data_IF_236393629742
#
_entry.id   IF_236393629742
#
_cell.length_a   1.000
_cell.length_b   1.000
_cell.length_c   1.000
_cell.angle_alpha   90.00
_cell.angle_beta   90.00
_cell.angle_gamma   90.00
#
_symmetry.space_group_name_H-M   'P 1'
#
loop_
_entity.id
_entity.type
_entity.pdbx_description
1 polymer ?
#
# COMPACT_ATOMS: atom_id res chain seq x y z
N UNK A 1 -39.69 -27.94 -9.62
CA UNK A 1 -39.03 -27.65 -10.34
C UNK A 1 -38.71 -26.43 -9.40
N UNK A 2 -37.40 -26.73 -8.67
CA UNK A 2 -37.71 -25.12 -7.64
C UNK A 2 -36.55 -24.17 -7.71
N UNK A 3 -37.32 -23.29 -7.89
CA UNK A 3 -36.55 -22.07 -8.61
C UNK A 3 -35.69 -21.26 -7.83
N UNK A 4 -34.29 -21.31 -7.74
CA UNK A 4 -33.18 -20.67 -6.94
C UNK A 4 -33.18 -19.21 -7.41
N UNK A 5 -33.97 -18.50 -6.24
CA UNK A 5 -33.77 -17.00 -5.99
C UNK A 5 -32.13 -16.66 -6.04
N UNK A 6 -31.55 -16.35 -6.75
CA UNK A 6 -30.29 -15.90 -7.25
C UNK A 6 -30.48 -14.23 -6.19
N UNK A 7 -30.07 -13.90 -5.02
CA UNK A 7 -30.31 -13.35 -4.04
C UNK A 7 -28.70 -12.42 -4.79
N UNK A 8 -29.15 -11.65 -5.32
CA UNK A 8 -28.39 -10.49 -5.52
C UNK A 8 -27.81 -9.58 -4.30
N UNK A 9 -26.88 -10.02 -3.74
CA UNK A 9 -26.41 -8.96 -2.96
C UNK A 9 -26.02 -7.55 -3.29
N UNK A 10 -27.25 -6.51 -2.17
CA UNK A 10 -27.30 -5.39 -2.80
C UNK A 10 -25.61 -4.45 -2.10
N UNK A 11 -24.73 -4.73 -3.20
CA UNK A 11 -23.20 -4.39 -3.11
C UNK A 11 -23.03 -3.04 -3.43
N UNK A 12 -23.86 -2.27 -4.03
CA UNK A 12 -24.30 -1.35 -4.69
C UNK A 12 -24.67 0.48 -4.03
N UNK A 13 -25.01 -0.28 -2.79
CA UNK A 13 -24.97 0.52 -1.81
C UNK A 13 -23.55 1.38 -1.29
N UNK A 14 -23.01 1.04 -1.41
CA UNK A 14 -21.22 1.40 -0.89
C UNK A 14 -20.93 2.90 -1.61
N UNK A 15 -21.05 4.33 -0.93
CA UNK A 15 -21.27 5.46 -1.68
C UNK A 15 -19.78 6.15 -2.82
N UNK A 16 -18.74 5.47 -2.52
CA UNK A 16 -17.59 5.70 -2.93
C UNK A 16 -17.61 6.17 -4.68
N UNK A 17 -18.42 5.06 -5.44
CA UNK A 17 -18.48 5.43 -7.18
C UNK A 17 -19.20 6.75 -7.57
N UNK A 18 -20.57 7.00 -6.43
CA UNK A 18 -20.85 7.70 -6.97
C UNK A 18 -20.76 9.57 -6.46
N UNK A 19 -19.87 9.27 -5.39
CA UNK A 19 -18.95 10.41 -4.94
C UNK A 19 -18.03 10.22 -5.90
N UNK A 20 -16.71 9.94 -6.23
CA UNK A 20 -15.77 9.85 -7.05
C UNK A 20 -16.10 10.12 -8.68
N UNK A 21 -17.31 9.97 -9.39
CA UNK A 21 -17.86 10.16 -10.72
C UNK A 21 -18.46 11.17 -10.29
N UNK A 22 -18.88 11.73 -9.55
CA UNK A 22 -19.21 13.26 -9.34
C UNK A 22 -18.50 14.56 -8.96
N UNK A 23 -17.16 13.92 -8.45
CA UNK A 23 -16.16 15.27 -7.82
C UNK A 23 -15.99 15.96 -9.31
N UNK A 24 -15.63 17.01 -9.16
CA UNK A 24 -15.14 17.84 -9.86
C UNK A 24 -14.11 18.00 -10.77
N UNK A 25 -13.08 17.53 -9.56
CA UNK A 25 -11.46 17.18 -10.01
C UNK A 25 -11.51 15.97 -10.57
N UNK A 26 -12.07 15.27 -10.91
CA UNK A 26 -12.14 13.70 -11.14
C UNK A 26 -12.81 13.77 -12.76
N UNK A 27 -13.75 14.62 -12.69
CA UNK A 27 -14.48 15.22 -13.91
C UNK A 27 -13.37 15.95 -15.25
N UNK A 28 -12.94 16.65 -14.53
CA UNK A 28 -12.20 17.65 -15.55
C UNK A 28 -10.80 16.54 -15.71
N UNK A 29 -10.08 15.43 -15.27
CA UNK A 29 -9.39 14.81 -15.31
C UNK A 29 -9.55 13.74 -16.18
N UNK A 30 -10.84 13.33 -16.47
CA UNK A 30 -11.04 12.10 -17.05
C UNK A 30 -11.55 12.94 -18.87
N UNK A 31 -11.22 12.45 -19.56
CA UNK A 31 -11.43 13.00 -21.03
C UNK A 31 -12.93 13.39 -21.02
N UNK A 32 -13.76 14.13 -21.90
CA UNK A 32 -14.81 14.63 -22.24
C UNK A 32 -15.94 13.43 -22.42
N UNK A 33 -16.57 12.84 -21.34
CA UNK A 33 -17.72 12.50 -21.20
C UNK A 33 -18.33 12.50 -19.55
N UNK A 34 -19.52 12.04 -19.83
CA UNK A 34 -20.11 12.31 -18.38
C UNK A 34 -19.76 10.60 -17.69
N UNK A 35 -18.63 11.15 -16.30
CA UNK A 35 -18.42 9.94 -15.41
C UNK A 35 -19.54 9.95 -14.64
N UNK A 36 -20.56 10.84 -14.25
CA UNK A 36 -21.31 10.56 -13.77
C UNK A 36 -22.60 9.80 -14.15
N UNK A 37 -22.48 9.02 -15.44
CA UNK A 37 -23.39 7.66 -15.90
C UNK A 37 -22.78 7.00 -16.18
N UNK A 38 -21.14 6.67 -16.19
CA UNK A 38 -20.51 5.64 -16.18
C UNK A 38 -21.05 4.46 -14.36
N UNK A 39 -20.98 3.55 -14.48
CA UNK A 39 -21.43 2.53 -13.86
C UNK A 39 -19.79 2.31 -12.92
N UNK A 40 -19.94 1.55 -11.73
CA UNK A 40 -18.33 1.69 -10.78
C UNK A 40 -17.40 1.07 -11.23
N UNK A 41 -17.76 0.01 -12.38
CA UNK A 41 -16.87 -0.98 -12.96
C UNK A 41 -16.12 0.11 -13.85
N UNK A 42 -16.78 0.75 -15.18
CA UNK A 42 -16.51 1.99 -16.03
C UNK A 42 -15.96 3.01 -15.26
N UNK A 43 -16.45 3.22 -14.62
CA UNK A 43 -15.59 4.70 -13.77
C UNK A 43 -13.81 4.15 -13.12
N UNK A 44 -14.17 2.61 -12.87
CA UNK A 44 -12.52 2.60 -12.09
C UNK A 44 -11.63 2.12 -13.58
N UNK A 45 -11.87 1.51 -14.42
CA UNK A 45 -12.03 1.17 -16.11
C UNK A 45 -11.12 2.80 -16.60
N UNK A 46 -11.99 3.70 -16.21
CA UNK A 46 -11.37 5.21 -16.90
C UNK A 46 -10.28 5.96 -15.87
N UNK A 47 -10.26 5.68 -14.56
CA UNK A 47 -9.69 6.25 -13.54
C UNK A 47 -8.10 5.55 -13.73
N UNK A 48 -8.27 3.96 -14.19
CA UNK A 48 -6.83 2.78 -14.14
C UNK A 48 -6.14 3.61 -15.68
N UNK A 49 -6.83 3.63 -16.18
CA UNK A 49 -6.66 4.49 -17.97
C UNK A 49 -5.47 5.93 -17.70
N UNK A 50 -6.34 6.75 -17.42
CA UNK A 50 -6.07 7.99 -16.61
C UNK A 50 -4.83 8.14 -15.69
N UNK A 51 -4.23 7.24 -15.11
CA UNK A 51 -3.81 7.45 -13.93
C UNK A 51 -2.23 6.39 -13.96
N UNK A 52 -2.44 5.23 -14.48
CA UNK A 52 -1.51 4.40 -14.59
C UNK A 52 -0.55 4.56 -15.78
N UNK A 53 0.87 4.37 -15.30
CA UNK A 53 1.76 4.18 -16.29
C UNK A 53 1.47 2.92 -17.35
N UNK A 54 2.24 3.00 -18.73
CA UNK A 54 2.13 2.63 -19.82
C UNK A 54 3.29 1.57 -19.28
N UNK A 55 3.38 1.06 -17.88
CA UNK A 55 4.23 -0.05 -17.52
C UNK A 55 5.34 -0.07 -17.45
N UNK A 56 5.88 1.48 -17.56
CA UNK A 56 7.18 2.35 -17.54
C UNK A 56 7.62 2.17 -16.14
N UNK A 57 6.91 2.28 -14.78
CA UNK A 57 6.60 2.93 -14.02
C UNK A 57 7.00 4.76 -13.72
N UNK A 58 6.65 5.23 -15.19
CA UNK A 58 7.45 6.66 -14.83
C UNK A 58 5.56 7.10 -15.68
N UNK A 59 5.60 8.23 -14.91
CA UNK A 59 4.48 9.26 -14.71
C UNK A 59 4.30 10.03 -15.24
N UNK A 60 3.28 10.78 -15.88
CA UNK A 60 3.45 12.30 -16.36
C UNK A 60 2.35 13.10 -15.47
N UNK A 61 3.21 14.35 -15.27
CA UNK A 61 1.96 15.24 -14.35
C UNK A 61 0.42 14.96 -14.50
N UNK A 62 -0.05 14.88 -14.89
CA UNK A 62 -2.11 14.47 -15.58
C UNK A 62 -2.09 13.34 -14.97
N UNK A 63 -0.81 12.62 -15.28
CA UNK A 63 -1.75 10.84 -14.62
C UNK A 63 -1.73 11.06 -12.93
N UNK A 64 -0.42 11.58 -12.18
CA UNK A 64 0.06 11.56 -11.20
C UNK A 64 -1.49 13.09 -10.26
N UNK A 65 -1.43 13.69 -11.24
CA UNK A 65 -2.79 14.40 -11.18
C UNK A 65 -3.76 13.98 -10.64
N UNK A 66 -4.40 12.78 -11.73
CA UNK A 66 -5.68 12.39 -11.42
C UNK A 66 -5.67 11.59 -10.20
N UNK A 67 -4.15 10.50 -10.28
CA UNK A 67 -3.94 9.98 -9.06
C UNK A 67 -4.38 10.77 -7.70
N UNK A 68 -3.34 11.71 -7.55
CA UNK A 68 -3.85 12.70 -6.41
C UNK A 68 -5.31 13.34 -5.84
N UNK A 69 -6.04 13.12 -6.83
CA UNK A 69 -7.15 13.63 -6.84
C UNK A 69 -8.24 12.49 -6.84
N UNK A 70 -7.89 11.41 -7.31
CA UNK A 70 -8.87 10.44 -6.58
C UNK A 70 -8.44 9.99 -4.86
N UNK A 71 -7.50 10.20 -4.55
CA UNK A 71 -7.22 9.77 -3.20
C UNK A 71 -7.68 11.06 -2.33
N UNK A 72 -7.90 12.25 -2.51
CA UNK A 72 -8.10 13.36 -2.07
C UNK A 72 -9.92 13.12 -1.75
N UNK A 73 -10.34 12.62 -3.39
CA UNK A 73 -11.78 12.85 -3.07
C UNK A 73 -12.37 11.29 -2.51
N UNK A 74 -11.37 10.27 -2.02
CA UNK A 74 -11.48 9.36 -1.55
C UNK A 74 -11.98 9.91 -0.10
N UNK A 75 -10.67 10.42 0.42
CA UNK A 75 -10.36 11.09 2.03
C UNK A 75 -11.55 12.04 2.43
N UNK A 76 -11.97 13.01 1.40
CA UNK A 76 -13.24 13.80 1.78
C UNK A 76 -14.47 12.92 1.98
N UNK A 77 -14.54 11.86 1.12
CA UNK A 77 -15.72 10.83 1.10
C UNK A 77 -15.72 10.60 2.80
N UNK A 78 -14.61 9.93 2.78
CA UNK A 78 -14.59 9.25 4.13
C UNK A 78 -14.65 10.38 5.65
N UNK A 79 -14.48 11.27 5.15
CA UNK A 79 -14.38 12.32 6.14
C UNK A 79 -15.79 12.82 6.22
N UNK A 80 -16.93 12.60 5.34
CA UNK A 80 -18.02 13.28 5.51
C UNK A 80 -19.12 12.19 6.20
N UNK A 81 -18.47 10.69 6.06
CA UNK A 81 -19.08 10.04 6.33
C UNK A 81 -18.87 8.95 7.75
N UNK A 82 -17.41 9.58 8.39
CA UNK A 82 -16.84 8.73 9.37
C UNK A 82 -16.68 7.63 8.96
N UNK A 83 -16.51 6.72 7.85
CA UNK A 83 -15.89 5.82 7.45
C UNK A 83 -15.12 5.47 5.78
N UNK A 84 -13.77 4.80 6.52
CA UNK A 84 -12.74 4.49 5.36
C UNK A 84 -13.13 3.24 4.74
N UNK A 85 -14.21 3.21 3.89
CA UNK A 85 -14.71 2.35 3.31
C UNK A 85 -15.05 2.82 1.82
N UNK A 86 -14.45 1.49 0.74
CA UNK A 86 -14.49 1.82 -1.02
C UNK A 86 -15.46 0.97 -0.98
N UNK A 87 -15.58 0.62 -2.47
CA UNK A 87 -16.87 -0.25 -3.10
C UNK A 87 -15.63 -1.09 -4.09
N UNK A 88 -16.47 -2.60 -4.08
CA UNK A 88 -15.17 -3.43 -4.37
C UNK A 88 -14.51 -3.15 -5.88
N UNK A 89 -14.75 -2.75 -7.09
CA UNK A 89 -14.28 -2.36 -8.37
C UNK A 89 -13.56 -1.54 -8.29
N UNK A 90 -13.46 -0.53 -7.38
CA UNK A 90 -12.19 0.87 -6.77
C UNK A 90 -11.64 0.25 -6.12
N UNK A 91 -11.49 -1.17 -5.13
CA UNK A 91 -10.45 -1.20 -4.17
C UNK A 91 -9.19 -1.85 -4.92
N UNK A 92 -9.56 -2.79 -6.33
CA UNK A 92 -8.64 -3.15 -6.72
C UNK A 92 -8.01 -2.52 -7.84
N UNK A 93 -8.74 -1.87 -8.62
CA UNK A 93 -7.84 -0.56 -9.34
C UNK A 93 -7.19 0.45 -8.61
N UNK A 94 -7.86 0.94 -7.28
CA UNK A 94 -7.06 1.97 -6.39
C UNK A 94 -5.79 0.91 -6.03
N UNK A 95 -5.67 -0.21 -5.45
CA UNK A 95 -4.45 -1.11 -5.47
C UNK A 95 -3.44 -0.79 -6.55
N UNK A 96 -3.99 -1.40 -7.39
CA UNK A 96 -2.93 -1.77 -9.29
C UNK A 96 -2.17 0.27 -8.73
N UNK A 97 -3.06 0.99 -8.77
CA UNK A 97 -2.61 1.83 -9.05
C UNK A 97 -1.46 2.57 -8.01
N UNK A 98 -2.05 2.52 -6.67
CA UNK A 98 -0.74 2.96 -5.85
C UNK A 98 0.27 1.84 -6.14
N UNK A 99 -0.08 0.70 -6.20
CA UNK A 99 1.06 -0.14 -6.52
C UNK A 99 1.98 0.16 -7.83
N UNK A 100 1.75 1.07 -8.61
CA UNK A 100 2.23 1.57 -9.78
C UNK A 100 2.84 2.67 -9.54
N UNK A 101 2.20 3.25 -7.98
CA UNK A 101 3.12 4.49 -7.52
C UNK A 101 4.27 4.08 -6.26
N UNK A 102 4.48 2.94 -6.46
CA UNK A 102 4.93 2.06 -4.92
C UNK A 102 6.18 2.64 -4.37
N UNK A 103 7.00 3.46 -5.30
CA UNK A 103 8.29 4.71 -4.31
C UNK A 103 7.57 6.23 -3.78
N UNK A 104 6.73 6.47 -4.46
CA UNK A 104 5.75 8.22 -3.61
C UNK A 104 4.65 7.40 -2.56
N UNK A 105 4.09 5.94 -2.59
CA UNK A 105 3.24 5.58 -1.68
C UNK A 105 4.30 5.03 -0.40
N UNK A 106 5.77 4.42 -0.72
CA UNK A 106 6.38 4.47 0.33
C UNK A 106 6.80 5.86 1.03
N UNK A 107 7.29 6.32 0.24
CA UNK A 107 8.02 7.85 0.79
C UNK A 107 7.17 8.66 1.52
N UNK A 108 5.42 8.40 1.15
CA UNK A 108 4.52 8.93 2.25
C UNK A 108 3.97 8.11 3.30
N UNK A 109 4.26 6.95 3.38
CA UNK A 109 4.13 6.00 4.15
C UNK A 109 4.60 6.29 5.12
N UNK A 110 6.03 6.28 4.94
CA UNK A 110 7.18 6.87 6.44
C UNK A 110 7.09 8.22 6.69
N UNK A 111 6.05 8.96 6.10
CA UNK A 111 6.24 10.08 6.98
C UNK A 111 7.24 11.24 6.41
N UNK A 112 7.77 10.67 4.98
CA UNK A 112 8.17 11.43 4.47
C UNK A 112 10.09 12.01 4.59
N UNK A 113 10.87 10.83 5.73
CA UNK A 113 11.11 10.96 6.46
C UNK A 113 12.55 11.42 5.71
N UNK A 114 12.78 11.13 4.59
CA UNK A 114 13.65 11.40 3.47
C UNK A 114 13.18 12.43 2.52
N UNK A 115 12.06 13.73 2.88
CA UNK A 115 11.49 14.67 1.62
C UNK A 115 10.83 15.45 2.30
N UNK A 116 11.75 16.81 2.40
CA UNK A 116 10.44 18.21 2.78
C UNK A 116 10.08 18.33 1.43
N UNK A 117 10.44 18.15 0.33
CA UNK A 117 9.81 18.29 -0.85
C UNK A 117 8.06 17.58 -1.32
N UNK A 118 8.06 16.43 -0.39
CA UNK A 118 6.25 16.21 -0.42
C UNK A 118 5.45 16.69 0.55
N UNK A 119 6.59 17.38 1.82
CA UNK A 119 5.59 18.33 2.57
C UNK A 119 4.96 19.25 2.28
N UNK A 120 5.94 20.17 1.35
CA UNK A 120 5.63 20.98 0.57
C UNK A 120 4.43 20.67 -0.68
N UNK A 121 4.88 19.77 -1.49
CA UNK A 121 3.45 19.68 -2.65
C UNK A 121 2.34 18.71 -2.28
N UNK A 122 2.10 18.32 -0.74
CA UNK A 122 0.74 17.46 -0.22
C UNK A 122 -0.01 18.37 0.03
N UNK A 123 0.34 19.96 0.57
CA UNK A 123 -0.63 20.81 0.90
C UNK A 123 -1.61 21.08 -0.08
N UNK A 124 -2.93 21.94 0.28
CA UNK A 124 -3.60 22.27 -0.48
C UNK A 124 -3.47 23.00 -1.66
N UNK A 125 -2.38 23.75 -2.03
CA UNK A 125 -2.11 24.88 -2.97
C UNK A 125 -1.02 23.57 -3.73
N UNK A 126 -0.34 22.64 -3.17
CA UNK A 126 0.46 21.78 -3.62
C UNK A 126 0.11 20.72 -4.61
N UNK A 127 0.80 20.51 -5.14
CA UNK A 127 0.54 19.46 -6.85
C UNK A 127 1.55 18.29 -7.01
N UNK A 128 1.58 17.48 -8.10
CA UNK A 128 2.77 16.61 -8.85
C UNK A 128 3.35 17.61 -9.17
N UNK A 129 4.96 17.39 -9.13
CA UNK A 129 6.04 17.62 -9.50
C UNK A 129 7.04 16.76 -10.21
N UNK A 130 7.99 17.58 -10.56
CA UNK A 130 9.29 16.86 -11.13
C UNK A 130 10.39 16.83 -10.43
N UNK A 131 11.16 15.98 -9.72
CA UNK A 131 11.93 15.98 -9.11
C UNK A 131 13.22 16.41 -9.72
N UNK A 132 14.66 16.35 -8.97
CA UNK A 132 15.64 17.04 -9.41
C UNK A 132 16.20 16.03 -10.37
N UNK A 133 15.47 14.71 -10.68
CA UNK A 133 15.93 13.46 -11.60
C UNK A 133 15.16 13.72 -12.79
N UNK A 134 14.22 14.60 -12.62
CA UNK A 134 13.01 14.64 -13.83
C UNK A 134 12.06 13.30 -13.42
N UNK A 135 11.77 12.51 -12.50
CA UNK A 135 10.39 11.94 -11.83
C UNK A 135 9.37 12.92 -11.36
N UNK A 136 8.40 12.14 -12.20
CA UNK A 136 7.39 13.22 -11.66
C UNK A 136 6.46 12.20 -10.12
N UNK A 137 6.39 13.12 -9.47
CA UNK A 137 6.09 12.54 -7.98
C UNK A 137 4.59 12.66 -7.58
N UNK A 138 4.08 12.30 -6.83
CA UNK A 138 2.36 12.26 -6.44
C UNK A 138 2.38 12.46 -4.81
N UNK A 139 2.24 13.64 -4.76
CA UNK A 139 1.53 14.03 -3.45
C UNK A 139 0.74 13.98 -2.88
N UNK A 140 0.10 13.38 -1.74
CA UNK A 140 -0.78 13.80 -0.97
C UNK A 140 -0.40 13.74 1.19
N UNK A 141 -1.28 13.94 1.25
CA UNK A 141 -1.68 13.73 2.79
C UNK A 141 -1.27 12.86 3.27
N UNK A 142 -0.27 12.32 4.32
CA UNK A 142 -0.31 10.85 4.50
C UNK A 142 -1.40 10.18 5.05
N UNK A 143 -1.94 10.95 6.06
CA UNK A 143 -3.38 10.72 6.63
C UNK A 143 -4.22 10.08 5.26
N UNK A 144 -4.47 10.77 4.60
CA UNK A 144 -5.06 10.42 3.58
C UNK A 144 -4.83 9.41 2.75
N UNK A 145 -3.89 9.22 2.03
CA UNK A 145 -3.18 8.10 2.08
C UNK A 145 -3.31 6.74 2.69
N UNK A 146 -3.11 6.55 4.20
CA UNK A 146 -3.27 5.85 5.04
C UNK A 146 -5.16 5.33 5.42
N UNK A 147 -5.94 5.92 4.87
CA UNK A 147 -6.82 5.87 4.93
C UNK A 147 -7.68 4.67 3.82
N UNK A 148 -7.43 5.62 2.79
CA UNK A 148 -7.38 5.49 1.11
C UNK A 148 -7.10 3.38 0.99
N UNK A 149 -5.65 3.76 1.49
CA UNK A 149 -4.50 2.05 1.82
C UNK A 149 -5.69 1.31 2.69
N UNK A 150 -6.34 1.84 3.71
CA UNK A 150 -7.01 0.74 4.98
C UNK A 150 -7.97 0.61 4.06
N UNK A 151 -8.81 1.25 3.49
CA UNK A 151 -10.31 1.09 3.19
C UNK A 151 -10.01 -0.24 1.56
N UNK A 152 -8.61 -0.66 1.06
CA UNK A 152 -8.47 -1.10 -0.17
C UNK A 152 -8.35 -2.23 0.52
N UNK A 153 -7.70 -2.48 1.44
CA UNK A 153 -7.17 -3.50 2.44
C UNK A 153 -8.37 -4.79 3.18
N UNK A 154 -9.66 -4.20 2.16
CA UNK A 154 -10.87 -4.58 3.13
C UNK A 154 -10.79 -6.25 2.03
N UNK A 155 -10.31 -6.11 0.90
CA UNK A 155 -10.06 -6.81 -0.73
C UNK A 155 -8.65 -7.72 0.06
N UNK A 156 -8.92 -9.09 -0.08
CA UNK A 156 -7.56 -9.26 0.02
C UNK A 156 -6.40 -9.88 -1.18
N UNK A 157 -6.97 -9.44 -2.04
CA UNK A 157 -6.49 -9.46 -3.30
C UNK A 157 -5.95 -8.06 -3.70
N UNK A 158 -6.38 -6.98 -2.79
CA UNK A 158 -6.22 -5.77 -3.26
C UNK A 158 -4.85 -5.49 -1.83
N UNK A 159 -5.22 -6.02 -0.92
CA UNK A 159 -4.00 -6.46 0.12
C UNK A 159 -2.69 -6.77 -0.38
N UNK A 160 -2.63 -7.64 -1.02
CA UNK A 160 -1.83 -9.03 -1.43
C UNK A 160 -1.12 -7.76 -2.61
N UNK A 161 -1.50 -6.96 -3.94
CA UNK A 161 -0.71 -5.74 -4.47
C UNK A 161 -0.38 -5.35 -3.82
N UNK A 162 -0.81 -4.66 -2.54
CA UNK A 162 -0.40 -3.45 -1.93
C UNK A 162 0.94 -4.10 -0.99
N UNK A 163 0.66 -5.27 -0.68
CA UNK A 163 2.02 -6.12 0.23
C UNK A 163 3.18 -6.23 -0.42
N UNK A 164 2.77 -6.90 -2.17
CA UNK A 164 4.32 -7.28 -2.92
C UNK A 164 4.60 -5.79 -3.48
N UNK A 165 4.06 -4.61 -3.53
CA UNK A 165 4.46 -3.59 -4.20
C UNK A 165 5.36 -3.11 -3.14
N UNK A 166 5.07 -3.23 -1.83
CA UNK A 166 5.82 -2.30 -1.05
C UNK A 166 7.26 -3.39 -0.28
N UNK A 167 6.40 -4.95 -0.76
CA UNK A 167 7.71 -5.62 -0.30
C UNK A 167 9.11 -5.68 -1.64
N UNK A 168 8.30 -5.61 -2.66
CA UNK A 168 10.02 -4.97 -3.57
C UNK A 168 10.43 -3.74 -3.35
N UNK A 169 9.77 -2.77 -3.09
CA UNK A 169 10.21 -0.92 -2.54
C UNK A 169 11.32 -1.22 -1.52
N UNK A 170 10.92 -2.40 -0.40
CA UNK A 170 11.32 -2.40 0.92
C UNK A 170 12.87 -3.02 0.46
N UNK A 171 12.62 -4.27 -0.59
CA UNK A 171 13.56 -4.82 -1.05
C UNK A 171 14.65 -4.18 -1.98
N UNK A 172 14.38 -3.32 -2.04
CA UNK A 172 15.12 -2.06 -2.97
C UNK A 172 16.00 -1.21 -1.73
N UNK A 173 15.04 -0.71 -0.66
CA UNK A 173 15.97 -0.05 0.12
C UNK A 173 16.75 -0.50 0.80
N UNK A 174 16.56 -1.96 1.28
CA UNK A 174 17.45 -2.59 1.93
C UNK A 174 19.15 -3.26 1.14
N UNK A 175 18.40 -3.29 0.02
CA UNK A 175 19.56 -3.46 -1.26
C UNK A 175 20.60 -2.81 -0.85
N UNK A 176 20.44 -1.17 -0.71
CA UNK A 176 21.04 0.21 -0.92
C UNK A 176 22.07 -0.11 0.22
N UNK A 177 21.68 -0.46 1.48
CA UNK A 177 22.78 -1.12 2.32
C UNK A 177 24.01 -1.62 1.56
N UNK A 178 25.11 -0.99 2.38
CA UNK A 178 26.32 -1.96 1.66
C UNK A 178 27.04 -2.55 2.54
N UNK A 179 28.31 -3.23 2.25
CA UNK A 179 29.57 -4.20 3.66
C UNK A 179 30.01 -3.15 4.14
N UNK A 180 30.10 -1.48 3.52
CA UNK A 180 30.57 -0.59 4.62
C UNK A 180 29.68 0.58 4.88
N UNK A 181 28.14 0.21 5.10
CA UNK A 181 26.98 1.22 5.76
C UNK A 181 27.22 0.78 7.16
N UNK A 182 27.00 1.93 7.96
CA UNK A 182 26.92 1.81 9.29
C UNK A 182 25.92 3.06 9.85
N UNK A 183 25.81 3.09 11.35
CA UNK A 183 24.65 3.86 11.87
C UNK A 183 23.44 4.00 10.79
N UNK A 184 23.29 5.29 10.73
CA UNK A 184 21.89 5.63 10.16
C UNK A 184 21.60 4.70 8.26
N UNK A 185 22.75 4.98 8.14
CA UNK A 185 22.74 4.33 6.66
C UNK A 185 22.33 2.97 6.76
N UNK A 186 22.57 2.35 8.10
CA UNK A 186 21.83 0.72 8.29
C UNK A 186 20.22 1.02 8.73
N UNK A 187 20.31 1.82 9.74
CA UNK A 187 19.20 2.26 10.52
C UNK A 187 18.09 2.83 9.49
N UNK A 188 18.09 3.88 9.17
CA UNK A 188 17.23 4.33 8.33
C UNK A 188 16.21 3.58 7.14
N UNK A 189 17.19 2.39 6.19
CA UNK A 189 16.44 1.86 5.72
C UNK A 189 16.07 0.61 5.86
N UNK A 190 16.07 0.56 7.22
CA UNK A 190 15.84 -0.83 7.88
C UNK A 190 14.64 -0.60 8.48
N UNK A 191 14.26 0.84 9.37
CA UNK A 191 13.07 1.54 10.31
C UNK A 191 12.39 1.79 9.06
N UNK A 192 12.49 2.09 8.28
CA UNK A 192 11.65 2.40 6.98
C UNK A 192 10.69 1.22 6.29
N UNK A 193 11.18 0.12 5.88
CA UNK A 193 10.95 -1.02 5.64
C UNK A 193 10.30 -1.38 7.01
N UNK A 194 10.37 -1.48 8.22
CA UNK A 194 9.68 -1.91 9.47
C UNK A 194 8.27 -1.38 9.63
N UNK A 195 8.53 0.09 9.33
CA UNK A 195 7.30 0.86 9.26
C UNK A 195 6.34 0.73 8.43
N UNK A 196 6.86 0.77 7.16
CA UNK A 196 5.77 0.81 6.09
C UNK A 196 5.37 -0.86 5.95
N UNK A 197 6.12 -1.66 6.11
CA UNK A 197 5.35 -2.91 6.39
C UNK A 197 4.18 -3.29 7.56
N UNK A 198 4.59 -2.95 8.69
CA UNK A 198 4.10 -2.70 10.17
C UNK A 198 3.29 -2.00 9.99
N UNK A 199 2.72 -0.80 9.23
CA UNK A 199 1.45 0.09 8.71
C UNK A 199 0.41 -1.42 7.81
N UNK A 200 0.82 -2.16 6.79
CA UNK A 200 -0.02 -2.86 6.59
C UNK A 200 0.09 -4.08 7.31
N UNK A 201 0.66 -4.55 7.90
CA UNK A 201 0.21 -5.24 8.88
C UNK A 201 -1.08 -4.78 10.21
N UNK A 202 -0.82 -3.56 10.21
CA UNK A 202 -1.58 -2.82 11.40
C UNK A 202 -3.12 -2.95 10.60
N UNK A 203 -2.98 -2.27 9.77
CA UNK A 203 -4.65 -2.61 8.23
C UNK A 203 -5.28 -3.41 7.99
N UNK A 204 -4.89 -4.62 7.98
CA UNK A 204 -4.68 -6.33 8.12
C UNK A 204 -5.29 -6.75 9.65
N UNK A 205 -4.51 -6.48 10.20
CA UNK A 205 -5.33 -6.85 11.62
C UNK A 205 -6.73 -5.80 11.77
N UNK A 206 -6.55 -4.39 11.23
CA UNK A 206 -7.84 -3.58 11.72
C UNK A 206 -8.94 -4.28 10.78
N UNK A 207 -8.89 -4.91 9.74
CA UNK A 207 -9.89 -5.24 8.55
C UNK A 207 -10.29 -6.64 9.44
N UNK A 208 -9.58 -7.36 9.86
CA UNK A 208 -9.73 -8.96 10.64
C UNK A 208 -9.97 -8.76 11.78
N UNK A 209 -9.86 -7.94 12.52
CA UNK A 209 -10.75 -7.67 13.75
C UNK A 209 -12.52 -7.21 14.00
N UNK A 210 -12.75 -7.08 12.69
CA UNK A 210 -14.36 -6.95 11.97
C UNK A 210 -15.15 -8.61 11.94
N UNK A 211 -13.79 -9.86 11.63
CA UNK A 211 -14.26 -10.82 10.39
C UNK A 211 -14.41 -11.74 11.44
N UNK A 212 -15.62 -12.41 11.35
CA UNK A 212 -15.75 -13.97 11.77
C UNK A 212 -14.59 -14.80 11.44
N UNK A 213 -14.42 -15.87 12.48
CA UNK A 213 -12.86 -16.73 12.28
C UNK A 213 -12.91 -17.34 10.54
N UNK A 214 -13.70 -17.79 10.50
CA UNK A 214 -13.95 -18.56 8.98
C UNK A 214 -13.52 -17.47 8.20
N UNK A 215 -14.97 -16.17 7.76
CA UNK A 215 -14.29 -15.06 6.97
C UNK A 215 -12.90 -14.56 6.88
N UNK A 216 -12.57 -14.74 8.62
CA UNK A 216 -11.22 -14.01 8.52
C UNK A 216 -10.10 -14.86 8.75
N UNK A 217 -10.39 -16.26 8.35
CA UNK A 217 -9.51 -17.45 7.64
C UNK A 217 -9.43 -17.12 6.44
N UNK A 218 -10.14 -17.20 5.20
CA UNK A 218 -10.45 -17.13 4.00
C UNK A 218 -9.64 -15.70 3.85
N UNK A 219 -10.08 -14.67 4.19
CA UNK A 219 -9.24 -13.08 3.75
C UNK A 219 -8.06 -13.64 3.93
N UNK A 220 -7.44 -14.29 5.13
CA UNK A 220 -5.99 -15.07 5.34
C UNK A 220 -5.59 -15.69 3.98
N UNK A 221 -6.12 -16.49 3.90
CA UNK A 221 -5.44 -17.75 2.33
C UNK A 221 -5.54 -17.07 1.39
N UNK A 222 -6.76 -15.94 1.20
CA UNK A 222 -6.72 -15.56 -0.38
C UNK A 222 -5.73 -14.51 -0.17
N UNK A 223 -5.26 -14.17 0.66
CA UNK A 223 -3.76 -13.17 0.50
C UNK A 223 -2.79 -13.94 0.24
N UNK A 224 -2.77 -15.23 1.01
CA UNK A 224 -1.04 -16.15 0.61
C UNK A 224 -1.55 -16.31 -0.88
N UNK A 225 -2.60 -16.83 -1.41
CA UNK A 225 -2.43 -17.17 -2.85
C UNK A 225 -2.22 -16.03 -3.41
N UNK A 226 -2.94 -14.82 -3.34
CA UNK A 226 -2.72 -13.32 -4.24
C UNK A 226 -0.88 -13.08 -4.12
N UNK A 227 -0.04 -13.76 -2.97
CA UNK A 227 1.52 -13.18 -3.20
C UNK A 227 2.13 -14.63 -3.81
N UNK A 228 1.44 -15.47 -3.85
CA UNK A 228 2.18 -16.98 -4.38
C UNK A 228 2.06 -16.84 -5.95
N UNK A 229 1.09 -16.21 -6.77
CA UNK A 229 0.92 -16.03 -8.12
C UNK A 229 2.04 -15.68 -8.66
N UNK A 230 3.23 -14.43 -7.83
CA UNK A 230 4.20 -14.29 -8.82
C UNK A 230 5.99 -14.90 -8.79
N UNK A 231 5.93 -16.03 -8.56
CA UNK A 231 6.72 -17.00 -8.34
C UNK A 231 7.83 -16.99 -8.95
N UNK A 232 8.37 -16.16 -9.47
CA UNK A 232 9.48 -16.35 -10.41
C UNK A 232 11.55 -16.94 -10.00
N UNK A 233 11.94 -16.94 -10.99
CA UNK A 233 13.61 -17.73 -10.54
C UNK A 233 14.16 -16.76 -9.20
N UNK A 234 14.44 -16.57 -8.50
CA UNK A 234 15.81 -15.84 -7.38
C UNK A 234 16.55 -15.59 -7.99
N UNK A 235 17.09 -14.19 -8.55
CA UNK A 235 18.26 -14.13 -9.30
C UNK A 235 19.46 -14.06 -8.29
N UNK A 236 20.17 -14.26 -8.70
CA UNK A 236 22.07 -14.01 -8.56
C UNK A 236 21.86 -12.52 -7.57
N UNK A 237 22.24 -12.50 -6.55
CA UNK A 237 22.38 -11.25 -5.73
C UNK A 237 22.89 -10.38 -5.74
N UNK A 238 24.41 -10.85 -6.98
CA UNK A 238 25.45 -9.90 -7.66
C UNK A 238 24.75 -9.13 -8.32
N UNK A 239 23.54 -9.97 -9.14
CA UNK A 239 22.81 -9.36 -10.55
C UNK A 239 21.57 -8.15 -10.28
N UNK A 240 20.94 -8.73 -9.08
CA UNK A 240 19.95 -8.25 -9.04
C UNK A 240 19.43 -8.21 -7.07
N UNK A 241 20.13 -7.61 -6.30
CA UNK A 241 20.22 -7.37 -4.95
C UNK A 241 18.58 -7.74 -4.51
N UNK A 242 18.14 -6.52 -5.19
CA UNK A 242 16.73 -6.12 -4.51
C UNK A 242 15.73 -7.05 -4.76
N UNK A 243 15.56 -7.57 -6.19
CA UNK A 243 14.54 -9.20 -6.32
C UNK A 243 15.47 -10.25 -5.36
N UNK A 244 16.41 -10.27 -5.52
CA UNK A 244 17.01 -11.50 -4.81
C UNK A 244 16.92 -11.79 -2.97
N UNK A 245 16.45 -10.06 -2.47
CA UNK A 245 16.00 -10.39 -1.06
C UNK A 245 14.26 -10.67 -0.97
N UNK A 246 13.40 -10.06 -2.07
CA UNK A 246 12.21 -9.81 -2.69
C UNK A 246 11.73 -11.26 -2.64
N UNK A 247 12.22 -12.24 -4.06
CA UNK A 247 12.29 -13.31 -3.96
C UNK A 247 12.21 -14.30 -3.13
N UNK A 248 13.53 -14.12 -2.61
CA UNK A 248 14.03 -15.14 -1.45
C UNK A 248 12.96 -15.22 -0.25
N UNK A 249 12.41 -14.15 0.07
CA UNK A 249 11.34 -13.81 1.49
C UNK A 249 9.87 -14.87 0.40
N UNK A 250 9.96 -13.96 -0.70
CA UNK A 250 8.49 -14.70 -0.94
C UNK A 250 8.15 -16.11 -1.32
N UNK A 251 8.85 -16.65 -1.76
CA UNK A 251 9.59 -18.05 -1.50
C UNK A 251 9.50 -18.52 -0.28
N UNK A 252 10.03 -18.72 0.60
CA UNK A 252 9.79 -18.96 1.98
C UNK A 252 8.27 -18.22 2.67
N UNK A 253 7.97 -17.41 1.88
CA UNK A 253 6.30 -17.01 2.79
C UNK A 253 5.43 -17.77 2.22
N UNK A 254 5.64 -18.53 0.96
CA UNK A 254 4.43 -19.72 0.89
C UNK A 254 4.70 -21.07 1.38
N UNK A 255 5.39 -21.07 2.11
CA UNK A 255 5.43 -22.51 3.19
C UNK A 255 4.99 -22.45 4.87
N UNK A 256 4.89 -20.83 4.80
CA UNK A 256 4.48 -20.43 6.44
C UNK A 256 3.03 -20.07 6.28
N UNK A 257 2.68 -19.63 4.98
CA UNK A 257 1.48 -18.67 5.25
C UNK A 257 1.58 -17.44 5.55
N UNK A 258 0.25 -16.83 5.85
CA UNK A 258 0.12 -15.77 6.46
C UNK A 258 0.76 -15.07 7.85
N UNK A 259 1.34 -16.18 8.92
CA UNK A 259 2.27 -15.40 9.67
C UNK A 259 3.38 -15.74 9.34
N UNK A 260 3.77 -15.51 8.20
CA UNK A 260 5.04 -15.00 7.46
C UNK A 260 5.21 -13.42 7.16
N UNK A 261 3.92 -12.85 7.33
CA UNK A 261 4.03 -11.72 7.00
C UNK A 261 4.32 -10.35 7.76
N UNK A 262 4.43 -10.97 9.30
CA UNK A 262 4.49 -10.60 10.89
C UNK A 262 5.53 -10.39 11.21
N UNK A 263 6.36 -10.81 10.48
CA UNK A 263 8.41 -11.14 10.56
C UNK A 263 8.83 -10.71 9.22
N UNK A 264 8.41 -10.14 8.58
CA UNK A 264 8.73 -10.19 7.11
C UNK A 264 10.16 -8.86 6.73
N UNK A 265 10.06 -8.17 7.60
CA UNK A 265 11.43 -6.93 7.92
C UNK A 265 12.68 -7.79 8.13
N UNK A 266 12.58 -8.83 9.20
CA UNK A 266 13.24 -9.33 9.67
C UNK A 266 14.03 -10.13 9.16
N UNK A 267 13.07 -10.82 8.84
CA UNK A 267 13.26 -12.04 7.51
C UNK A 267 14.12 -11.66 6.01
N UNK A 268 14.09 -10.35 5.75
CA UNK A 268 14.36 -9.95 4.47
C UNK A 268 15.78 -9.19 4.87
N UNK A 269 16.15 -8.45 5.87
CA UNK A 269 17.16 -8.31 6.60
C UNK A 269 18.34 -9.57 7.10
N UNK A 270 17.31 -10.38 7.47
CA UNK A 270 18.55 -11.75 7.66
C UNK A 270 18.40 -12.26 5.47
N UNK A 271 18.52 -12.37 5.17
CA UNK A 271 18.30 -12.56 3.72
C UNK A 271 19.61 -12.01 3.04
N UNK A 272 19.18 -10.24 3.35
CA UNK A 272 20.95 -9.38 2.74
C UNK A 272 21.43 -9.78 3.82
N UNK A 273 21.90 -10.19 5.32
CA UNK A 273 23.26 -10.03 6.10
C UNK A 273 23.60 -11.51 5.46
N UNK A 274 23.01 -13.07 5.24
CA UNK A 274 23.52 -13.72 4.64
C UNK A 274 24.12 -13.64 3.21
N UNK A 275 23.57 -13.14 2.46
CA UNK A 275 24.14 -12.63 1.23
C UNK A 275 25.25 -12.15 0.46
N UNK A 276 25.61 -11.34 1.96
CA UNK A 276 27.01 -10.43 2.10
C UNK A 276 27.67 -11.14 2.97
N UNK A 277 27.81 -12.45 3.53
CA UNK A 277 28.50 -12.98 4.56
C UNK A 277 28.67 -12.25 5.91
N UNK A 278 28.07 -11.24 5.91
CA UNK A 278 27.69 -10.70 7.29
C UNK A 278 26.81 -11.90 8.73
N UNK A 279 27.14 -11.66 9.63
CA UNK A 279 26.46 -12.11 10.87
C UNK A 279 24.93 -11.28 11.04
N UNK A 280 24.20 -11.90 11.37
CA UNK A 280 23.12 -11.22 11.84
C UNK A 280 23.45 -10.02 13.04
N UNK A 281 24.14 -10.97 13.71
CA UNK A 281 24.40 -10.07 15.20
C UNK A 281 25.07 -8.56 14.88
N UNK A 282 25.66 -8.54 13.48
CA UNK A 282 25.58 -6.97 13.15
C UNK A 282 25.39 -6.20 12.56
N UNK A 283 23.68 -6.65 12.46
CA UNK A 283 22.37 -6.14 12.01
C UNK A 283 21.18 -5.88 13.29
N UNK A 284 21.31 -6.95 14.37
CA UNK A 284 20.80 -7.14 15.00
C UNK A 284 20.19 -6.06 15.50
N UNK A 285 21.41 -5.64 16.31
CA UNK A 285 20.48 -4.45 17.25
C UNK A 285 19.87 -3.38 16.43
N UNK A 286 19.87 -2.89 14.99
CA UNK A 286 19.82 -2.00 14.16
C UNK A 286 18.18 -2.33 14.34
N UNK A 287 18.45 -3.79 13.72
CA UNK A 287 16.81 -4.68 13.96
C UNK A 287 16.00 -4.03 14.47
N UNK A 288 16.55 -5.07 16.01
CA UNK A 288 15.55 -4.77 17.14
C UNK A 288 15.33 -3.35 17.25
N UNK A 289 15.83 -2.76 17.47
CA UNK A 289 15.25 -0.72 18.00
C UNK A 289 14.35 -0.98 16.22
N UNK A 290 14.54 -0.97 15.18
CA UNK A 290 13.52 -0.58 14.06
C UNK A 290 12.08 -1.12 14.03
N UNK A 291 12.64 -2.85 14.52
CA UNK A 291 11.08 -3.39 14.38
C UNK A 291 10.60 -3.18 15.75
N UNK A 292 11.02 -3.17 16.63
CA UNK A 292 10.59 -2.95 18.13
C UNK A 292 9.21 -1.15 17.99
N UNK A 293 10.02 -0.60 17.95
CA UNK A 293 9.89 0.87 17.20
C UNK A 293 8.97 0.93 15.94
N UNK A 294 8.78 0.14 14.77
CA UNK A 294 8.17 0.62 14.04
C UNK A 294 6.46 -0.22 13.78
N UNK A 295 6.04 -1.06 14.24
CA UNK A 295 5.05 -1.65 14.32
C UNK A 295 4.03 -1.23 15.14
N UNK A 296 4.50 -0.48 16.51
CA UNK A 296 3.78 0.45 17.32
C UNK A 296 3.59 1.78 16.66
N UNK A 297 4.72 2.38 16.14
CA UNK A 297 4.45 3.11 15.16
C UNK A 297 3.43 3.55 13.84
N UNK A 298 3.44 2.27 13.19
CA UNK A 298 2.53 2.08 12.10
C UNK A 298 0.98 1.97 12.85
N UNK A 299 1.15 1.16 13.37
CA UNK A 299 -0.67 1.40 14.34
C UNK A 299 -1.11 2.51 14.91
N UNK A 300 -0.08 2.83 15.74
CA UNK A 300 -0.37 4.45 16.06
C UNK A 300 -0.99 5.62 15.42
N UNK A 301 -0.42 5.64 13.83
CA UNK A 301 -0.56 6.54 12.33
C UNK A 301 -1.83 5.96 12.01
N UNK A 302 -2.14 4.66 11.91
CA UNK A 302 -3.72 4.37 11.64
C UNK A 302 -4.38 4.62 12.78
N UNK A 303 -4.08 4.59 13.71
CA UNK A 303 -5.35 4.66 14.49
C UNK A 303 -5.43 6.27 14.81
N UNK A 304 -4.74 7.20 14.88
CA UNK A 304 -4.68 8.70 14.55
C UNK A 304 -5.38 8.81 13.64
N UNK A 305 -5.11 8.52 12.25
CA UNK A 305 -5.85 8.80 10.86
C UNK A 305 -7.43 7.92 11.09
N UNK A 306 -7.93 7.34 11.51
CA UNK A 306 -9.18 6.61 11.58
C UNK A 306 -9.79 7.54 12.54
N UNK A 307 -9.06 8.28 13.60
CA UNK A 307 -9.74 8.98 14.76
C UNK A 307 -10.09 10.11 14.03
N UNK A 308 -9.08 10.67 13.02
CA UNK A 308 -9.49 12.06 12.37
C UNK A 308 -10.63 12.50 11.70
N UNK A 309 -11.02 10.98 11.10
CA UNK A 309 -12.38 11.08 10.00
C UNK A 309 -13.33 10.82 11.53
N UNK A 310 -13.30 10.46 12.68
CA UNK A 310 -14.14 10.25 13.84
C UNK A 310 -14.75 8.62 13.69
N UNK A 311 -13.93 7.94 13.08
CA UNK A 311 -13.93 6.53 13.20
C UNK A 311 -12.93 5.84 14.51
N UNK A 312 -13.86 5.46 15.39
CA UNK A 312 -13.04 3.96 16.23
C UNK A 312 -12.27 3.51 15.69
N UNK A 313 -10.92 3.72 16.12
CA UNK A 313 -10.24 2.36 15.84
C UNK A 313 -10.64 1.03 16.68
N UNK A 314 -10.24 0.01 15.80
CA UNK A 314 -11.05 -1.72 16.39
C UNK A 314 -9.76 -2.86 17.02
N UNK A 315 -10.06 -2.37 18.38
CA UNK A 315 -9.18 -3.55 19.28
C UNK A 315 -9.63 -4.42 18.86
N UNK A 316 -8.04 -5.44 18.73
CA UNK A 316 -8.09 -6.93 18.18
C UNK A 316 -9.05 -7.52 18.81
N UNK A 317 -10.30 -8.33 18.91
CA UNK A 317 -10.59 -9.70 20.09
C UNK A 317 -9.36 -10.66 20.65
N UNK A 318 -8.80 -10.37 21.67
CA UNK A 318 -8.06 -11.28 22.54
C UNK A 318 -8.52 -12.56 22.48
#
# INVERSE_FOLDING_TARGET
>A
MGTWLVVRSDSDARPSCATVGKDARIQKDLAPGDTKDMNCRELAAALKKAAASDGSGRHTLAQAGVMRDLINTLDDDFRDRARADIAAPLRETVAELLADYSTDMHTMLVRYADSTAYLRHAGPNGGPWRDEQGVVRMPVDNQSLILVMRAVCDDPAAYATLRKAESVRSAEDLARITKTSAGELVTAPVGATATALGLLDAMADEVLASRSKSDGAQWKADVVKGLSDGGGEVPPFSADPAGHIARTWERGAVGRGYPALLGQTRDMVGILAQARGRTDESLAEPLREATASSGRVGRGWLDEALINIGSRPRSPRL
#
